data_IF_657870489713
#
_entry.id   IF_657870489713
#
_cell.length_a   1.000
_cell.length_b   1.000
_cell.length_c   1.000
_cell.angle_alpha   90.00
_cell.angle_beta   90.00
_cell.angle_gamma   90.00
#
_symmetry.space_group_name_H-M   'P 1'
#
loop_
_entity.id
_entity.type
_entity.pdbx_description
1 polymer ?
#
# COMPACT_ATOMS: atom_id res chain seq x y z
N UNK A 1 -11.20 -21.67 20.72
CA UNK A 1 -11.06 -20.94 19.75
C UNK A 1 -9.36 -20.04 19.65
N UNK A 2 -8.64 -20.26 19.01
CA UNK A 2 -7.07 -19.94 19.09
C UNK A 2 -7.66 -18.27 19.31
N UNK A 3 -6.36 -17.90 19.86
CA UNK A 3 -6.09 -16.59 19.98
C UNK A 3 -5.35 -15.98 19.50
N UNK A 4 -4.59 -14.95 18.80
CA UNK A 4 -3.85 -14.33 18.05
C UNK A 4 -2.41 -14.36 19.18
N UNK A 5 -2.17 -14.74 20.35
CA UNK A 5 -1.36 -14.27 21.45
C UNK A 5 -0.61 -15.95 21.00
N UNK A 6 -1.29 -17.18 20.48
CA UNK A 6 -0.91 -18.96 20.19
C UNK A 6 0.02 -18.56 19.38
N UNK A 7 0.13 -17.47 18.58
CA UNK A 7 0.96 -17.85 17.50
C UNK A 7 2.24 -16.64 17.21
N UNK A 8 3.78 -17.23 17.12
CA UNK A 8 4.50 -16.83 17.24
C UNK A 8 4.54 -15.94 16.11
N UNK A 9 4.76 -14.14 16.89
CA UNK A 9 5.06 -12.96 16.33
C UNK A 9 6.56 -13.42 15.37
N UNK A 10 6.73 -13.55 14.16
CA UNK A 10 7.77 -13.82 13.46
C UNK A 10 8.10 -11.96 13.46
N UNK A 11 7.38 -10.72 12.57
CA UNK A 11 7.50 -9.32 12.50
C UNK A 11 6.75 -8.62 12.64
N UNK A 12 7.04 -7.36 12.80
CA UNK A 12 6.09 -5.95 13.38
C UNK A 12 6.72 -5.06 12.30
N UNK A 13 5.78 -4.55 11.13
CA UNK A 13 6.00 -3.19 10.92
C UNK A 13 4.96 -2.40 11.44
N UNK A 14 5.31 -0.91 10.93
CA UNK A 14 4.67 0.03 11.69
C UNK A 14 2.80 0.21 11.36
N UNK A 15 2.68 -0.61 10.64
CA UNK A 15 0.91 -0.82 10.73
C UNK A 15 0.44 -2.27 10.42
N UNK A 16 1.41 -3.10 10.08
CA UNK A 16 1.22 -4.97 10.71
C UNK A 16 1.86 -5.69 11.39
N UNK A 17 1.77 -6.87 11.90
CA UNK A 17 1.87 -7.87 11.99
C UNK A 17 2.25 -9.01 11.40
N UNK A 18 3.22 -9.72 11.94
CA UNK A 18 3.10 -11.35 11.01
C UNK A 18 3.14 -12.03 12.20
N UNK A 19 2.56 -13.39 11.85
CA UNK A 19 2.39 -14.41 13.20
C UNK A 19 2.68 -15.78 12.09
N UNK A 20 3.40 -16.39 13.15
CA UNK A 20 3.46 -17.98 12.49
C UNK A 20 2.06 -18.62 13.08
N UNK A 21 2.06 -19.25 11.88
CA UNK A 21 0.69 -20.25 12.01
C UNK A 21 1.24 -21.74 12.31
N UNK A 22 2.10 -21.97 10.81
CA UNK A 22 2.70 -23.15 10.81
C UNK A 22 3.89 -22.97 9.82
N UNK A 23 4.55 -23.91 9.49
CA UNK A 23 5.82 -24.07 8.35
C UNK A 23 5.64 -23.50 7.59
N UNK A 24 4.26 -23.72 6.57
CA UNK A 24 3.50 -22.93 5.24
C UNK A 24 2.90 -21.99 5.77
N UNK A 25 2.03 -21.48 6.84
CA UNK A 25 1.11 -20.27 6.79
C UNK A 25 1.52 -19.27 8.05
N UNK A 26 0.94 -18.23 7.54
CA UNK A 26 1.40 -17.12 8.41
C UNK A 26 0.00 -16.33 8.27
N UNK A 27 -0.59 -15.42 9.66
CA UNK A 27 -1.36 -14.57 9.72
C UNK A 27 -1.08 -13.15 9.36
N UNK A 28 -0.95 -12.54 8.40
CA UNK A 28 -0.71 -10.88 8.00
C UNK A 28 -2.19 -10.14 8.74
N UNK A 29 -1.55 -9.73 10.53
CA UNK A 29 -2.51 -8.54 10.74
C UNK A 29 -2.32 -7.54 10.75
N UNK A 30 -3.55 -6.47 9.96
CA UNK A 30 -3.41 -4.87 10.01
C UNK A 30 -4.13 -4.69 11.03
N UNK A 31 -3.22 -3.23 11.61
CA UNK A 31 -3.52 -3.02 12.80
C UNK A 31 -4.32 -1.08 12.33
N UNK A 32 -5.12 -0.94 13.11
CA UNK A 32 -5.62 0.03 12.83
C UNK A 32 -4.37 1.98 13.63
N UNK A 33 -3.35 1.60 13.30
CA UNK A 33 -2.81 2.01 13.40
C UNK A 33 -2.76 2.79 12.19
N UNK A 34 -1.51 4.44 12.55
CA UNK A 34 -1.50 5.10 10.89
C UNK A 34 -0.20 6.15 11.06
N UNK A 35 0.53 5.80 10.06
CA UNK A 35 1.87 6.38 10.41
C UNK A 35 1.19 8.12 8.73
N UNK A 36 2.17 8.90 9.72
CA UNK A 36 2.58 10.16 8.70
C UNK A 36 3.96 10.42 9.32
N UNK A 37 4.46 10.92 7.94
CA UNK A 37 6.22 12.05 8.02
C UNK A 37 7.00 10.77 9.29
N UNK A 38 6.98 9.63 8.94
CA UNK A 38 7.79 8.61 9.75
C UNK A 38 7.12 8.32 10.94
N UNK A 39 6.86 9.02 11.28
CA UNK A 39 6.38 8.23 12.60
C UNK A 39 4.76 7.62 13.09
N UNK A 40 4.79 6.75 13.55
CA UNK A 40 3.38 6.48 14.06
C UNK A 40 2.38 6.86 14.63
N UNK A 41 1.64 7.26 14.40
CA UNK A 41 0.69 7.93 15.29
C UNK A 41 0.16 7.77 16.71
N UNK A 42 0.13 8.36 17.35
CA UNK A 42 -0.58 7.65 19.19
C UNK A 42 -1.91 7.29 18.90
N UNK A 43 -2.80 8.14 17.94
CA UNK A 43 -4.44 7.77 17.71
C UNK A 43 -4.44 6.84 16.68
N UNK A 44 -5.12 5.62 17.21
CA UNK A 44 -5.59 4.64 15.65
C UNK A 44 -6.21 5.63 15.45
N UNK A 45 -6.90 4.93 13.38
CA UNK A 45 -8.21 4.91 13.07
C UNK A 45 -9.13 3.76 12.74
N UNK A 46 -10.09 4.01 13.47
CA UNK A 46 -11.18 2.68 13.76
C UNK A 46 -11.37 2.45 12.70
N UNK A 47 -11.46 0.86 12.39
CA UNK A 47 -11.99 0.35 11.04
C UNK A 47 -10.56 0.11 9.98
N UNK A 48 -9.58 0.91 9.77
CA UNK A 48 -8.64 0.90 9.36
C UNK A 48 -8.00 -0.14 8.53
N UNK A 49 -7.61 -1.30 9.69
CA UNK A 49 -6.84 -2.38 9.60
C UNK A 49 -8.46 -3.30 8.53
N UNK A 50 -9.32 -3.47 9.10
CA UNK A 50 -10.80 -3.55 8.33
C UNK A 50 -10.43 -3.67 6.87
N UNK A 51 -10.52 -2.14 6.48
CA UNK A 51 -11.00 -1.70 5.18
C UNK A 51 -9.37 -1.95 4.79
N UNK A 52 -8.00 -1.83 4.82
CA UNK A 52 -6.72 -2.58 4.25
C UNK A 52 -7.14 -3.81 3.89
N UNK A 53 -7.45 -4.78 4.90
CA UNK A 53 -7.85 -6.20 4.75
C UNK A 53 -8.74 -6.46 3.51
N UNK A 54 -9.81 -5.81 3.56
CA UNK A 54 -10.71 -5.99 2.63
C UNK A 54 -10.67 -5.73 0.96
N UNK A 55 -9.97 -4.35 1.03
CA UNK A 55 -9.51 -3.65 -0.01
C UNK A 55 -8.69 -4.89 -0.78
N UNK A 56 -7.84 -5.50 -0.24
CA UNK A 56 -6.20 -6.43 -0.22
C UNK A 56 -7.28 -7.65 -0.95
N UNK A 57 -8.20 -8.17 -0.13
CA UNK A 57 -9.17 -9.74 -0.50
C UNK A 57 -9.86 -8.85 -2.10
N UNK A 58 -10.43 -7.84 -2.07
CA UNK A 58 -11.07 -7.36 -3.71
C UNK A 58 -9.99 -7.32 -4.80
N UNK A 59 -8.85 -7.04 -4.41
CA UNK A 59 -8.01 -6.90 -5.41
C UNK A 59 -7.06 -8.28 -5.86
N UNK A 60 -6.88 -9.14 -4.81
CA UNK A 60 -6.37 -10.53 -4.90
C UNK A 60 -7.56 -11.08 -5.36
N UNK A 61 -9.02 -11.57 -5.46
CA UNK A 61 -9.85 -11.52 -6.49
C UNK A 61 -10.25 -11.55 -8.23
N UNK A 62 -9.85 -9.78 -7.92
CA UNK A 62 -9.96 -9.18 -9.06
C UNK A 62 -8.92 -9.66 -10.32
N UNK A 63 -7.63 -9.70 -9.37
CA UNK A 63 -6.34 -9.91 -10.29
C UNK A 63 -6.17 -11.74 -10.18
N UNK A 64 -6.48 -12.26 -9.82
CA UNK A 64 -6.30 -14.28 -9.68
C UNK A 64 -6.04 -14.55 -11.27
N UNK A 65 -6.53 -13.54 -12.57
CA UNK A 65 -5.97 -13.77 -13.93
C UNK A 65 -4.67 -13.12 -14.15
N UNK A 66 -4.60 -12.92 -13.53
CA UNK A 66 -3.27 -12.11 -13.98
C UNK A 66 -1.88 -12.39 -13.20
N UNK A 67 -1.92 -13.06 -11.70
CA UNK A 67 -0.68 -13.50 -10.96
C UNK A 67 -1.52 -14.00 -9.68
N UNK A 68 -0.87 -15.04 -9.67
CA UNK A 68 -0.96 -15.88 -8.09
C UNK A 68 -0.73 -14.98 -7.11
N UNK A 69 -1.52 -15.03 -6.10
CA UNK A 69 -1.18 -14.36 -4.70
C UNK A 69 -0.88 -15.04 -3.46
N UNK A 70 -0.62 -14.44 -2.23
CA UNK A 70 -0.28 -15.51 -0.87
C UNK A 70 -1.39 -15.65 -0.70
N UNK A 71 -2.85 -15.16 -0.82
CA UNK A 71 -3.94 -15.52 -0.14
C UNK A 71 -4.40 -17.01 0.05
N UNK A 72 -4.89 -17.59 1.02
CA UNK A 72 -5.23 -18.73 1.56
C UNK A 72 -6.98 -19.11 2.04
N UNK A 73 -6.88 -18.10 3.12
CA UNK A 73 -8.25 -17.44 3.37
C UNK A 73 -8.36 -15.74 4.05
N UNK A 74 -9.51 -15.69 4.17
CA UNK A 74 -9.61 -14.57 4.91
C UNK A 74 -10.88 -14.93 5.93
N UNK A 75 -11.35 -15.72 5.90
CA UNK A 75 -12.44 -16.46 6.87
C UNK A 75 -12.29 -17.80 6.97
N UNK A 76 -11.09 -18.18 8.05
CA UNK A 76 -10.55 -19.86 8.68
C UNK A 76 -10.86 -19.61 10.01
N UNK A 77 -10.83 -20.60 10.33
CA UNK A 77 -10.76 -20.51 11.57
C UNK A 77 -9.41 -20.85 12.25
N UNK A 78 -8.48 -20.76 11.94
CA UNK A 78 -7.23 -20.59 12.78
C UNK A 78 -6.82 -19.09 12.47
N UNK A 79 -7.95 -18.32 11.75
CA UNK A 79 -8.07 -16.74 12.64
C UNK A 79 -8.54 -16.64 13.41
N UNK A 80 -8.22 -15.81 14.82
CA UNK A 80 -8.30 -15.72 15.66
C UNK A 80 -9.34 -14.34 15.56
N UNK A 81 -10.94 -14.78 16.72
CA UNK A 81 -12.10 -13.64 16.67
C UNK A 81 -11.56 -12.00 17.29
N UNK A 82 -10.33 -11.98 17.82
CA UNK A 82 -9.88 -10.83 17.78
C UNK A 82 -9.53 -10.34 16.97
N UNK A 83 -8.80 -10.67 15.60
CA UNK A 83 -8.00 -10.23 14.58
C UNK A 83 -9.08 -10.38 13.01
N UNK A 84 -10.78 -11.15 13.20
CA UNK A 84 -11.15 -11.14 12.14
C UNK A 84 -11.53 -10.48 11.72
N UNK A 85 -11.52 -10.16 10.06
CA UNK A 85 -11.93 -9.02 9.05
C UNK A 85 -10.50 -8.25 9.13
N UNK A 86 -9.63 -8.29 10.01
CA UNK A 86 -8.29 -7.62 9.75
C UNK A 86 -7.15 -8.35 9.60
N UNK A 87 -7.08 -9.60 9.34
CA UNK A 87 -6.09 -10.73 9.56
C UNK A 87 -6.56 -11.43 7.92
N UNK A 88 -5.19 -11.87 7.08
CA UNK A 88 -5.50 -13.03 6.16
C UNK A 88 -4.44 -14.31 6.87
N UNK A 89 -5.25 -14.86 6.43
CA UNK A 89 -3.95 -16.63 6.46
C UNK A 89 -3.44 -16.59 5.05
N UNK A 90 -2.14 -16.29 4.70
CA UNK A 90 -1.28 -16.06 3.99
C UNK A 90 -0.33 -17.14 3.52
N UNK A 91 -0.16 -17.57 2.93
CA UNK A 91 1.48 -18.69 2.17
C UNK A 91 2.72 -17.88 2.63
N UNK A 92 3.33 -18.90 3.21
CA UNK A 92 4.51 -18.06 3.64
C UNK A 92 5.56 -18.92 2.10
N UNK A 93 6.13 -17.53 1.77
CA UNK A 93 6.72 -16.93 0.77
C UNK A 93 8.49 -16.64 1.07
N UNK A 94 9.29 -17.04 -0.07
CA UNK A 94 10.24 -16.34 -0.09
C UNK A 94 10.27 -14.75 -0.60
N UNK A 95 10.52 -13.31 0.59
CA UNK A 95 10.18 -12.58 -0.10
C UNK A 95 11.45 -11.74 -1.16
N UNK A 96 10.79 -11.02 -1.80
CA UNK A 96 12.23 -10.53 -2.49
C UNK A 96 12.08 -9.30 -2.43
N UNK A 97 13.68 -8.76 -2.12
CA UNK A 97 14.28 -7.06 -1.75
C UNK A 97 13.80 -6.75 -2.50
N UNK A 98 12.72 -6.45 -3.00
CA UNK A 98 12.26 -5.03 -4.39
C UNK A 98 11.10 -5.10 -4.06
N UNK A 99 10.84 -3.15 -3.56
CA UNK A 99 9.50 -2.83 -3.53
C UNK A 99 9.05 -2.12 -4.77
N UNK A 100 8.20 -2.89 -5.74
CA UNK A 100 7.99 -2.88 -6.82
C UNK A 100 7.04 -1.76 -7.41
N UNK A 101 7.31 -0.53 -7.58
CA UNK A 101 6.15 0.65 -7.53
C UNK A 101 5.85 0.56 -9.33
N UNK A 102 4.86 1.34 -9.50
CA UNK A 102 4.21 1.24 -10.73
C UNK A 102 3.58 3.03 -10.16
N UNK A 103 4.05 3.79 -11.37
CA UNK A 103 3.20 4.79 -11.55
C UNK A 103 2.89 5.28 -12.94
N UNK A 104 1.35 5.57 -12.95
CA UNK A 104 1.02 6.55 -14.15
C UNK A 104 0.51 8.20 -14.20
N UNK A 105 0.92 8.37 -12.97
CA UNK A 105 0.96 9.99 -12.72
C UNK A 105 1.93 10.52 -11.84
N UNK A 106 2.25 11.54 -12.11
CA UNK A 106 3.77 11.90 -11.70
C UNK A 106 3.41 13.13 -10.72
N UNK A 107 4.17 12.28 -9.25
CA UNK A 107 4.16 12.86 -7.94
C UNK A 107 5.16 12.34 -6.97
N UNK A 108 4.87 12.75 -5.74
CA UNK A 108 5.78 12.68 -4.71
C UNK A 108 7.24 12.24 -4.85
N UNK A 109 7.90 11.39 -4.62
CA UNK A 109 9.15 11.27 -4.94
C UNK A 109 9.66 10.83 -6.50
N UNK A 110 8.69 10.82 -7.44
CA UNK A 110 9.01 11.04 -8.61
C UNK A 110 9.33 12.17 -9.48
N UNK A 111 8.16 13.06 -9.14
CA UNK A 111 8.40 14.87 -9.57
C UNK A 111 9.95 14.66 -8.79
N UNK A 112 10.12 14.81 -8.23
CA UNK A 112 11.44 15.20 -7.39
C UNK A 112 12.65 14.94 -8.31
N UNK A 113 12.68 13.73 -8.31
CA UNK A 113 13.23 12.96 -9.16
C UNK A 113 13.86 13.56 -10.53
N UNK A 114 12.18 13.97 -11.00
CA UNK A 114 12.49 14.45 -12.34
C UNK A 114 12.58 15.68 -12.21
N UNK A 115 12.44 16.75 -11.43
CA UNK A 115 12.88 17.82 -10.91
C UNK A 115 14.48 18.30 -11.21
N UNK A 116 15.19 17.05 -10.79
CA UNK A 116 16.55 16.99 -10.17
C UNK A 116 16.98 16.48 -11.73
N UNK A 117 16.66 15.87 -12.32
CA UNK A 117 17.27 15.55 -13.23
C UNK A 117 16.43 15.09 -14.69
N UNK A 118 15.24 15.22 -14.92
CA UNK A 118 14.64 14.95 -15.97
C UNK A 118 14.21 13.31 -16.21
N UNK A 119 14.24 12.92 -15.38
CA UNK A 119 14.07 11.51 -15.27
C UNK A 119 13.48 10.38 -13.53
N UNK A 120 12.87 9.73 -13.71
CA UNK A 120 12.91 8.40 -12.46
C UNK A 120 13.67 7.49 -12.69
N UNK A 121 13.99 6.81 -11.66
CA UNK A 121 14.90 5.67 -11.89
C UNK A 121 15.54 5.56 -12.81
N UNK A 122 16.16 6.19 -13.57
CA UNK A 122 16.93 6.21 -14.42
C UNK A 122 15.92 6.38 -16.02
N UNK A 123 14.86 6.51 -15.70
CA UNK A 123 13.77 6.55 -16.96
C UNK A 123 13.65 7.87 -17.44
N UNK A 124 13.99 8.38 -18.61
CA UNK A 124 13.95 9.31 -19.09
C UNK A 124 12.39 9.79 -19.57
N UNK A 125 12.22 11.21 -18.98
CA UNK A 125 10.84 11.53 -19.36
C UNK A 125 10.34 13.03 -20.02
N UNK A 126 9.51 13.08 -20.54
CA UNK A 126 9.35 14.14 -21.85
C UNK A 126 9.64 15.81 -20.95
N UNK A 127 10.21 16.41 -21.30
CA UNK A 127 10.29 17.84 -20.76
C UNK A 127 8.70 18.64 -20.96
N UNK A 128 8.62 19.31 -19.64
CA UNK A 128 7.29 20.26 -19.19
C UNK A 128 6.53 18.94 -18.34
N UNK A 129 6.60 18.42 -17.83
CA UNK A 129 5.59 17.54 -17.03
C UNK A 129 6.00 18.51 -15.81
N UNK A 130 4.54 18.59 -15.07
CA UNK A 130 4.32 18.88 -13.67
C UNK A 130 3.52 18.30 -12.17
N UNK A 131 3.10 18.66 -11.48
CA UNK A 131 2.67 17.71 -10.36
C UNK A 131 1.67 17.43 -11.02
N UNK A 132 1.57 16.11 -10.86
CA UNK A 132 -0.01 15.13 -10.63
C UNK A 132 -0.52 15.03 -12.64
N UNK A 133 1.12 15.11 -13.46
CA UNK A 133 0.40 15.21 -14.95
C UNK A 133 0.53 13.60 -15.07
N UNK A 134 -0.25 12.95 -15.54
CA UNK A 134 -0.52 11.69 -16.49
C UNK A 134 1.34 11.54 -17.34
N UNK A 135 1.86 10.47 -16.81
CA UNK A 135 2.33 10.26 -17.71
C UNK A 135 2.03 9.49 -18.89
N UNK A 136 2.79 9.49 -20.32
CA UNK A 136 2.84 8.63 -21.18
C UNK A 136 2.12 7.39 -21.54
N UNK A 137 2.83 6.51 -20.81
CA UNK A 137 2.82 5.05 -20.18
C UNK A 137 2.70 4.79 -18.76
N UNK A 138 2.63 4.18 -17.95
CA UNK A 138 3.35 3.71 -16.93
C UNK A 138 4.19 3.33 -16.61
N UNK A 139 4.94 3.63 -15.58
CA UNK A 139 6.78 3.21 -15.44
C UNK A 139 6.67 2.60 -14.21
N UNK A 140 7.90 1.83 -14.46
CA UNK A 140 8.24 0.56 -13.35
C UNK A 140 9.28 1.46 -12.41
N UNK A 141 9.27 2.11 -11.17
CA UNK A 141 9.78 2.79 -10.51
C UNK A 141 10.63 2.28 -9.60
N UNK A 142 11.32 1.28 -9.05
CA UNK A 142 11.61 -0.02 -8.01
C UNK A 142 12.36 1.03 -7.16
N UNK A 143 12.18 0.36 -5.57
CA UNK A 143 13.04 1.18 -5.15
C UNK A 143 13.80 -0.35 -3.77
N UNK A 144 14.78 0.08 -3.26
CA UNK A 144 14.89 -1.36 -2.54
C UNK A 144 14.47 -1.08 -0.89
N UNK A 145 14.12 -2.35 -0.58
CA UNK A 145 13.96 -2.47 1.15
C UNK A 145 14.70 -2.25 2.00
N UNK A 146 14.61 -0.83 2.41
CA UNK A 146 15.56 -0.71 3.62
C UNK A 146 15.54 -1.12 4.99
N UNK A 147 16.71 -1.09 5.40
CA UNK A 147 16.47 -1.82 7.15
C UNK A 147 15.38 -1.45 7.87
N UNK A 148 14.73 -1.47 8.72
CA UNK A 148 13.78 -0.87 10.21
C UNK A 148 14.60 0.27 10.69
N UNK A 149 14.22 1.31 9.83
CA UNK A 149 14.68 3.05 10.06
C UNK A 149 15.16 3.28 9.31
N UNK A 150 15.39 3.07 7.84
CA UNK A 150 15.62 3.80 6.97
C UNK A 150 14.87 3.59 5.90
N UNK A 151 14.79 4.57 5.07
CA UNK A 151 14.20 5.53 3.55
C UNK A 151 14.50 4.58 2.47
N UNK A 152 13.46 3.72 1.89
CA UNK A 152 13.36 3.26 1.14
C UNK A 152 14.09 3.55 -0.42
N UNK A 153 14.75 3.82 -0.91
CA UNK A 153 15.95 4.33 -2.04
C UNK A 153 15.16 3.66 -3.33
N UNK A 154 15.11 4.60 -4.56
CA UNK A 154 14.61 4.50 -5.84
C UNK A 154 15.83 4.11 -5.95
N UNK A 155 16.14 2.75 -7.02
CA UNK A 155 16.86 2.66 -7.65
C UNK A 155 16.94 2.01 -9.42
N UNK A 156 17.76 2.19 -9.86
CA UNK A 156 17.29 1.52 -11.59
C UNK A 156 17.02 0.10 -11.61
N UNK A 157 16.58 0.09 -12.80
CA UNK A 157 16.28 -1.69 -13.38
C UNK A 157 17.39 -2.28 -13.76
N UNK A 158 18.55 -1.75 -13.64
CA UNK A 158 20.04 -2.50 -13.77
C UNK A 158 20.34 -3.07 -12.25
N UNK A 159 20.11 -2.05 -11.19
CA UNK A 159 20.15 -2.32 -9.79
C UNK A 159 19.08 -3.81 -9.54
N UNK A 160 17.94 -3.54 -9.98
CA UNK A 160 17.20 -4.73 -9.82
C UNK A 160 17.43 -6.29 -10.36
N UNK A 161 18.00 -5.74 -11.69
CA UNK A 161 18.43 -6.97 -12.81
C UNK A 161 19.60 -7.41 -11.79
N UNK A 162 20.52 -6.64 -11.02
CA UNK A 162 21.90 -6.87 -10.41
C UNK A 162 21.55 -7.71 -9.41
N UNK A 163 20.18 -7.60 -8.18
CA UNK A 163 19.44 -8.26 -7.46
C UNK A 163 18.86 -9.44 -6.99
N UNK A 164 18.19 -9.21 -8.34
CA UNK A 164 17.09 -10.34 -8.49
C UNK A 164 17.35 -11.69 -9.63
N UNK A 165 17.96 -11.14 -10.64
CA UNK A 165 18.78 -11.66 -11.65
C UNK A 165 17.59 -10.81 -13.00
N UNK A 166 18.17 -10.95 -14.00
CA UNK A 166 17.64 -10.40 -15.74
C UNK A 166 16.26 -11.16 -15.98
N UNK A 167 16.36 -12.28 -16.56
CA UNK A 167 15.03 -12.57 -15.89
C UNK A 167 13.32 -12.91 -15.60
N UNK A 168 13.84 -12.38 -13.58
CA UNK A 168 13.23 -12.22 -12.85
C UNK A 168 12.99 -10.55 -12.55
N UNK A 169 13.72 -10.04 -12.85
CA UNK A 169 13.24 -8.15 -12.88
C UNK A 169 12.64 -8.26 -13.96
N UNK A 170 13.04 -8.63 -15.09
CA UNK A 170 11.98 -8.20 -16.39
C UNK A 170 10.33 -8.68 -16.23
N UNK A 171 10.30 -10.25 -15.32
CA UNK A 171 9.28 -10.47 -14.98
C UNK A 171 8.32 -9.68 -13.99
N UNK A 172 8.84 -9.40 -12.41
CA UNK A 172 8.37 -8.32 -11.64
C UNK A 172 8.08 -6.74 -12.25
N UNK A 173 8.51 -6.32 -13.45
CA UNK A 173 8.70 -5.14 -14.32
C UNK A 173 7.01 -5.56 -15.09
N UNK A 174 6.97 -6.71 -16.01
CA UNK A 174 6.11 -6.82 -16.83
C UNK A 174 4.92 -7.11 -15.81
N UNK A 175 4.97 -7.76 -14.69
CA UNK A 175 3.72 -8.02 -13.70
C UNK A 175 3.34 -6.96 -12.96
N UNK A 176 4.53 -5.89 -12.39
CA UNK A 176 4.39 -4.94 -12.07
C UNK A 176 2.94 -3.67 -12.34
N UNK A 177 3.44 -3.66 -13.84
CA UNK A 177 2.96 -3.05 -15.20
C UNK A 177 1.80 -3.42 -15.21
N UNK A 178 1.42 -4.95 -15.30
CA UNK A 178 0.15 -5.43 -15.69
C UNK A 178 -0.34 -5.54 -14.87
N UNK A 179 -0.60 -5.33 -13.50
CA UNK A 179 -1.45 -5.49 -12.42
C UNK A 179 -2.10 -3.97 -12.16
N UNK A 180 -0.70 -2.77 -12.37
CA UNK A 180 -1.10 -1.44 -11.94
C UNK A 180 -2.04 -0.95 -13.19
N UNK A 181 -1.68 -1.37 -14.83
CA UNK A 181 -2.59 -1.23 -15.74
C UNK A 181 -4.44 -1.44 -15.50
N UNK A 182 -4.67 -3.01 -15.23
CA UNK A 182 -5.90 -3.52 -14.51
C UNK A 182 -6.31 -2.58 -13.86
N UNK A 183 -5.47 -2.28 -12.72
CA UNK A 183 -6.39 -2.22 -11.63
C UNK A 183 -6.69 -0.75 -12.25
N UNK A 184 -5.49 0.22 -12.43
CA UNK A 184 -5.94 1.65 -12.63
C UNK A 184 -7.30 1.66 -13.77
N UNK A 185 -7.40 0.75 -14.54
CA UNK A 185 -8.89 0.87 -15.53
C UNK A 185 -9.53 0.73 -14.46
N UNK A 186 -9.94 -0.51 -14.18
CA UNK A 186 -11.03 -0.58 -13.34
C UNK A 186 -11.33 0.52 -12.42
N UNK A 187 -10.28 1.24 -11.18
CA UNK A 187 -10.01 2.23 -10.47
C UNK A 187 -10.90 3.37 -11.58
N UNK A 188 -10.44 3.72 -12.38
CA UNK A 188 -11.18 4.77 -13.36
C UNK A 188 -12.48 4.57 -13.96
N UNK A 189 -13.00 3.15 -14.35
CA UNK A 189 -14.43 2.90 -13.78
C UNK A 189 -15.25 3.35 -13.20
N UNK A 190 -14.91 3.28 -11.51
CA UNK A 190 -15.25 3.53 -10.55
C UNK A 190 -15.02 5.51 -9.95
N UNK A 191 -14.67 5.74 -10.69
CA UNK A 191 -14.37 7.81 -10.82
C UNK A 191 -13.30 7.77 -9.27
N UNK A 192 -12.25 6.67 -9.79
CA UNK A 192 -11.17 7.26 -9.06
C UNK A 192 -9.63 6.78 -9.78
N UNK A 193 -8.68 7.71 -9.58
CA UNK A 193 -7.72 7.56 -10.46
C UNK A 193 -6.24 7.26 -9.77
N UNK A 194 -5.51 6.19 -9.56
CA UNK A 194 -4.88 5.03 -9.35
C UNK A 194 -3.63 5.82 -9.61
N UNK A 195 -2.70 7.00 -8.86
CA UNK A 195 -2.15 7.61 -9.31
C UNK A 195 -0.28 6.89 -9.62
N UNK A 196 0.23 5.85 -8.09
CA UNK A 196 0.66 5.05 -8.06
C UNK A 196 0.37 4.30 -7.33
N UNK A 197 1.57 2.81 -7.33
CA UNK A 197 1.12 1.95 -6.28
C UNK A 197 2.41 1.11 -5.76
N UNK A 198 2.53 0.42 -4.96
CA UNK A 198 3.51 -0.55 -4.60
C UNK A 198 3.02 -1.46 -4.06
N UNK A 199 4.33 -2.66 -5.05
CA UNK A 199 3.66 -4.69 -4.35
C UNK A 199 4.88 -5.02 -4.37
N UNK A 200 4.88 -6.05 -3.25
CA UNK A 200 5.75 -6.90 -2.99
C UNK A 200 5.37 -8.44 -3.47
N UNK A 201 6.63 -8.89 -3.98
CA UNK A 201 6.48 -10.54 -4.53
C UNK A 201 7.48 -10.85 -3.90
N UNK A 202 6.85 -12.59 -3.64
CA UNK A 202 7.46 -13.46 -2.99
C UNK A 202 7.93 -14.81 -4.13
N UNK A 203 8.95 -15.69 -4.29
CA UNK A 203 8.86 -16.76 -4.02
C UNK A 203 8.18 -17.85 -3.59
N UNK A 204 7.25 -18.48 -4.42
CA UNK A 204 6.74 -20.06 -3.92
C UNK A 204 7.82 -21.20 -3.97
N UNK A 205 8.01 -22.08 -3.35
CA UNK A 205 8.63 -23.44 -3.13
C UNK A 205 8.68 -24.06 -4.29
N UNK A 206 8.06 -23.51 -5.06
CA UNK A 206 7.70 -24.03 -6.78
C UNK A 206 8.46 -22.82 -7.52
N UNK A 207 9.06 -22.47 -7.57
CA UNK A 207 9.67 -21.64 -8.01
C UNK A 207 9.04 -20.02 -8.91
N UNK A 208 7.57 -20.11 -8.58
CA UNK A 208 6.75 -19.24 -9.22
C UNK A 208 6.73 -17.74 -8.36
N UNK A 209 6.88 -16.92 -8.89
CA UNK A 209 6.38 -15.71 -8.71
C UNK A 209 4.81 -15.29 -7.94
N UNK A 210 4.61 -14.82 -6.83
CA UNK A 210 3.88 -14.67 -6.07
C UNK A 210 3.40 -13.18 -5.68
N UNK A 211 2.07 -12.81 -6.08
CA UNK A 211 2.22 -11.46 -5.41
C UNK A 211 1.68 -11.42 -3.86
N UNK A 212 2.46 -10.75 -3.07
CA UNK A 212 2.10 -10.53 -1.51
C UNK A 212 1.78 -9.34 -0.95
N UNK A 213 2.04 -9.62 0.57
CA UNK A 213 1.74 -8.04 0.83
C UNK A 213 0.30 -7.62 1.00
N UNK A 214 0.14 -6.50 1.14
CA UNK A 214 -1.10 -5.57 1.33
C UNK A 214 -1.32 -5.26 -0.60
N UNK A 215 -2.14 -5.44 -0.98
CA UNK A 215 -2.41 -4.76 -2.40
C UNK A 215 -3.40 -3.79 -2.31
N UNK A 216 -3.29 -2.84 -3.28
CA UNK A 216 -3.75 -1.49 -3.94
C UNK A 216 -4.35 -0.85 -2.58
N UNK A 217 -3.99 -0.81 -1.48
CA UNK A 217 -4.79 0.13 -0.37
C UNK A 217 -3.84 1.60 -0.25
N UNK A 218 -5.27 2.26 0.39
CA UNK A 218 -4.91 3.38 0.46
C UNK A 218 -4.06 3.75 1.56
N UNK A 219 -2.75 2.76 1.86
CA UNK A 219 -1.65 2.78 2.48
C UNK A 219 -0.56 2.36 1.78
N UNK A 220 -0.48 1.31 0.75
CA UNK A 220 0.69 0.77 -0.68
C UNK A 220 0.31 2.08 -1.86
N UNK A 221 -1.22 2.62 -2.20
CA UNK A 221 -1.32 3.60 -3.30
C UNK A 221 -2.07 4.89 -3.13
N UNK A 222 -1.39 5.35 -4.23
CA UNK A 222 -2.49 6.83 -4.11
C UNK A 222 -3.55 6.94 -5.20
N UNK A 223 -4.95 7.11 -4.73
CA UNK A 223 -5.77 7.06 -5.01
C UNK A 223 -6.50 8.29 -5.15
N UNK A 224 -6.78 9.41 -6.30
CA UNK A 224 -7.37 10.22 -6.22
C UNK A 224 -8.97 10.35 -6.87
N UNK A 225 -10.05 11.12 -6.19
CA UNK A 225 -10.88 11.19 -6.73
C UNK A 225 -10.93 11.35 -8.24
N UNK A 226 -11.24 11.08 -9.26
CA UNK A 226 -11.11 11.84 -11.04
C UNK A 226 -11.72 13.29 -11.03
N UNK A 227 -12.87 13.12 -10.02
CA UNK A 227 -13.71 14.49 -10.10
C UNK A 227 -12.56 15.78 -9.62
N UNK A 228 -12.69 16.81 -9.89
CA UNK A 228 -11.65 17.95 -9.54
C UNK A 228 -10.06 17.93 -9.57
N UNK A 229 -9.92 16.60 -10.50
CA UNK A 229 -8.45 16.18 -11.23
C UNK A 229 -8.27 17.53 -11.88
N UNK A 230 -6.85 18.17 -11.75
CA UNK A 230 -5.93 19.15 -12.41
C UNK A 230 -4.89 18.70 -12.45
N UNK A 231 -4.17 18.49 -13.60
CA UNK A 231 -1.99 18.62 -13.58
C UNK A 231 -2.03 19.84 -13.06
N UNK A 232 -0.78 20.12 -12.48
CA UNK A 232 -0.11 21.12 -12.46
C UNK A 232 -0.72 21.43 -10.97
N UNK A 233 -0.90 20.57 -10.07
CA UNK A 233 -1.56 21.01 -8.70
C UNK A 233 -1.56 19.52 -7.91
N UNK A 234 -1.33 19.73 -6.44
CA UNK A 234 -1.37 18.43 -5.68
C UNK A 234 -2.93 17.72 -5.66
N UNK A 235 -2.72 16.76 -5.68
CA UNK A 235 -4.66 16.24 -5.85
C UNK A 235 -5.19 16.04 -4.45
N UNK A 236 -6.02 16.15 -4.06
CA UNK A 236 -6.64 15.15 -2.58
C UNK A 236 -6.58 13.65 -2.98
N UNK A 237 -6.54 13.17 -2.11
CA UNK A 237 -5.97 11.96 -1.62
C UNK A 237 -6.86 11.01 -0.81
N UNK A 238 -7.48 10.06 -1.09
CA UNK A 238 -7.94 8.80 -0.45
C UNK A 238 -7.32 8.71 0.44
N UNK A 239 -6.02 8.80 0.83
CA UNK A 239 -5.11 8.47 2.08
C UNK A 239 -4.84 9.19 3.49
N UNK A 240 -4.15 9.42 3.55
CA UNK A 240 -3.95 10.10 4.89
C UNK A 240 -3.71 11.60 4.61
N UNK A 241 -4.43 12.33 3.61
CA UNK A 241 -4.38 13.15 3.68
C UNK A 241 -4.37 14.34 4.98
N UNK A 242 -5.79 13.90 5.11
CA UNK A 242 -6.61 15.02 6.81
C UNK A 242 -5.91 14.88 8.26
N UNK A 243 -4.99 13.75 7.64
CA UNK A 243 -3.71 13.70 9.03
C UNK A 243 -2.59 14.30 8.57
N UNK A 244 -2.13 14.60 7.40
CA UNK A 244 -0.46 15.63 6.87
C UNK A 244 -1.51 16.81 6.76
N UNK A 245 -3.14 17.06 7.02
CA UNK A 245 -3.02 18.70 6.48
C UNK A 245 -3.28 19.02 7.93
N UNK A 246 -3.77 18.36 9.02
CA UNK A 246 -3.69 18.39 10.22
C UNK A 246 -2.55 18.78 10.66
N UNK A 247 -1.73 17.36 10.97
CA UNK A 247 -0.52 17.45 11.63
C UNK A 247 0.38 18.91 11.08
N UNK A 248 0.38 19.85 9.81
CA UNK A 248 1.05 20.70 9.52
C UNK A 248 0.38 22.19 9.73
N UNK A 249 -0.96 21.62 10.52
CA UNK A 249 -1.41 23.43 10.39
C UNK A 249 -1.27 23.99 11.89
N UNK A 250 -1.18 25.09 12.10
CA UNK A 250 -1.10 25.88 13.17
C UNK A 250 -2.01 25.29 14.69
N UNK A 251 -3.14 24.28 14.07
CA UNK A 251 -4.02 24.37 15.52
C UNK A 251 -2.89 22.57 15.61
N UNK A 252 -2.65 22.16 15.45
CA UNK A 252 -1.48 20.96 15.84
C UNK A 252 -0.24 21.13 16.86
N UNK A 253 -0.06 22.36 16.47
CA UNK A 253 1.07 22.70 17.42
C UNK A 253 2.55 21.97 17.28
N UNK A 254 2.23 21.28 16.30
CA UNK A 254 3.64 20.53 16.17
C UNK A 254 4.70 20.68 14.80
N UNK A 255 5.91 21.26 15.12
CA UNK A 255 7.16 21.02 14.34
C UNK A 255 7.71 20.17 13.75
N UNK A 256 7.47 19.87 12.56
CA UNK A 256 7.57 18.57 11.80
C UNK A 256 9.29 18.37 11.66
N UNK A 257 10.02 19.90 11.57
CA UNK A 257 11.29 19.98 11.66
C UNK A 257 12.26 19.79 13.18
N UNK A 258 11.43 19.37 14.01
CA UNK A 258 11.88 19.10 15.61
C UNK A 258 11.70 17.49 15.79
N UNK A 259 12.40 17.18 16.91
CA UNK A 259 12.45 15.31 17.33
C UNK A 259 11.54 15.36 17.99
N UNK A 260 10.67 16.20 17.92
CA UNK A 260 9.26 16.48 19.31
C UNK A 260 8.10 15.04 18.41
N UNK A 261 7.44 13.88 18.89
CA UNK A 261 6.78 12.97 17.95
C UNK A 261 5.19 13.90 18.19
N UNK A 262 4.69 13.21 16.87
CA UNK A 262 3.32 14.04 16.55
C UNK A 262 2.51 14.08 17.77
N UNK A 263 1.23 15.21 17.94
CA UNK A 263 0.33 15.34 18.94
C UNK A 263 -0.99 13.62 18.29
N UNK A 264 -1.39 13.69 19.23
CA UNK A 264 -3.17 13.07 19.02
C UNK A 264 -3.73 13.86 18.34
N UNK A 265 -4.69 12.99 17.58
CA UNK A 265 -5.74 13.46 16.22
C UNK A 265 -6.23 13.76 17.00
N UNK A 266 -7.16 14.64 16.36
CA UNK A 266 -8.65 15.14 17.08
C UNK A 266 -9.62 14.37 16.53
N UNK A 267 -10.87 13.73 17.03
CA UNK A 267 -11.85 13.09 16.43
C UNK A 267 -12.39 13.53 15.35
N UNK A 268 -12.45 14.62 15.05
CA UNK A 268 -13.05 14.95 13.74
C UNK A 268 -11.80 14.28 12.66
N UNK A 269 -10.91 14.66 13.33
CA UNK A 269 -9.12 14.07 11.86
C UNK A 269 -10.02 12.37 11.93
N UNK A 270 -10.03 11.78 12.98
CA UNK A 270 -9.93 10.60 13.34
C UNK A 270 -11.35 9.94 11.94
N UNK A 271 -12.37 10.42 12.28
CA UNK A 271 -13.65 10.09 11.86
C UNK A 271 -13.91 10.42 10.69
N UNK A 272 -13.35 11.56 9.91
CA UNK A 272 -12.82 12.00 8.25
C UNK A 272 -12.04 11.18 7.76
N UNK A 273 -10.93 10.53 8.36
CA UNK A 273 -9.80 9.99 8.07
C UNK A 273 -10.64 8.56 7.76
N UNK A 274 -11.18 7.87 8.59
CA UNK A 274 -12.04 7.10 8.61
C UNK A 274 -12.72 6.71 7.71
N UNK A 275 -13.71 7.49 7.44
CA UNK A 275 -14.75 8.07 6.43
C UNK A 275 -14.16 7.95 5.00
N UNK A 276 -13.00 8.28 5.07
CA UNK A 276 -12.23 8.29 3.84
C UNK A 276 -11.42 6.84 3.34
N UNK A 277 -11.05 6.21 4.27
CA UNK A 277 -10.60 5.38 4.14
C UNK A 277 -11.91 4.04 3.57
N UNK A 278 -13.01 3.93 4.53
CA UNK A 278 -14.51 2.78 3.97
C UNK A 278 -14.77 3.52 2.64
N UNK A 279 -14.86 5.17 1.98
CA UNK A 279 -15.73 5.68 0.69
C UNK A 279 -14.57 4.80 -0.23
N UNK A 280 -13.27 4.66 -0.20
CA UNK A 280 -12.11 4.60 -0.84
C UNK A 280 -12.96 3.21 -1.59
N UNK A 281 -12.84 2.46 -0.14
CA UNK A 281 -12.94 0.81 -0.85
C UNK A 281 -14.40 0.83 -1.39
N UNK A 282 -15.56 0.97 -0.59
CA UNK A 282 -17.19 1.10 -1.29
C UNK A 282 -17.27 1.27 -2.75
N UNK A 283 -15.88 2.55 -3.13
CA UNK A 283 -16.41 2.86 -4.70
C UNK A 283 -15.15 2.19 -5.32
N UNK A 284 -14.29 1.78 -4.96
CA UNK A 284 -13.42 0.85 -5.53
C UNK A 284 -13.86 -0.75 -5.87
N UNK A 285 -14.72 -0.89 -4.58
CA UNK A 285 -14.98 -2.61 -4.76
C UNK A 285 -16.16 -2.51 -5.24
N UNK A 286 -17.32 -1.66 -5.20
CA UNK A 286 -18.67 -1.91 -5.11
C UNK A 286 -19.59 -2.83 -3.87
N UNK A 287 -18.76 -3.11 -2.93
CA UNK A 287 -19.22 -3.53 -1.94
C UNK A 287 -19.39 -2.57 -0.45
N UNK A 288 -19.69 -2.88 0.51
CA UNK A 288 -19.90 -2.31 1.78
C UNK A 288 -19.49 -2.67 2.69
N UNK A 289 -18.82 -1.85 3.48
CA UNK A 289 -17.65 -2.42 5.00
C UNK A 289 -18.53 -3.02 5.88
N UNK A 290 -20.07 -2.59 6.11
CA UNK A 290 -20.85 -3.47 6.70
C UNK A 290 -20.80 -4.78 6.79
N UNK A 291 -20.91 -5.37 5.40
CA UNK A 291 -20.75 -6.56 5.14
C UNK A 291 -19.52 -7.50 5.36
N UNK A 292 -18.54 -6.69 5.75
CA UNK A 292 -17.28 -7.44 6.33
C UNK A 292 -17.17 -7.56 7.00
N UNK A 293 -16.66 -8.86 7.64
CA UNK A 293 -16.26 -9.12 8.88
C UNK A 293 -15.72 -8.45 9.97
N UNK A 294 -15.92 -8.59 11.39
CA UNK A 294 -15.62 -7.43 12.23
C UNK A 294 -15.11 -8.46 13.77
N UNK A 295 -14.45 -7.71 13.87
CA UNK A 295 -13.62 -8.84 15.31
C UNK A 295 -14.93 -9.05 16.11
N UNK A 296 -14.82 -9.90 16.88
CA UNK A 296 -15.71 -10.27 18.02
C UNK A 296 -15.03 -10.54 19.33
N UNK A 297 -15.34 -9.79 19.90
CA UNK A 297 -15.10 -9.76 21.37
C UNK A 297 -15.48 -10.98 21.90
#
# INVERSE_FOLDING_TARGET
>A
MASLADYPQIAAGKVRQLHAVDDQHLLLVASDRISAYDHVLPTPIPDKGRVLTAMSVFWFELLADVVPNHLVAWDDERIPDEVRGRALLVRRLEMLPVECVARGYLTGSGLADYRRTGAVCGIELPPGLAESDRLPEPIFTPATKAEIGAHDENVSFDAVVASVGRERAERLRALTLGIYARAAEHAAGRGVLLADTKFEFGVAPEGGLVLADEVLTPDSSRFWPAEGYQPGRVQPSFDKQFVRDWLTSPASGWDRASDAPPPALPDEVVAATRARYVEAYEMISGRSLADWPAPRG
#
